data_IF_164347243653
#
_entry.id   IF_164347243653
#
_cell.length_a   1.000
_cell.length_b   1.000
_cell.length_c   1.000
_cell.angle_alpha   90.00
_cell.angle_beta   90.00
_cell.angle_gamma   90.00
#
_symmetry.space_group_name_H-M   'P 1'
#
loop_
_entity.id
_entity.type
_entity.pdbx_description
1 polymer ?
#
# COMPACT_ATOMS: atom_id res chain seq x y z
N UNK A 1 8.78 -1.92 -2.71
CA UNK A 1 8.30 -2.35 -1.37
C UNK A 1 6.99 -2.44 -1.29
N UNK A 2 6.69 -0.82 -0.95
CA UNK A 2 5.15 -0.29 -0.98
C UNK A 2 4.58 -0.59 -1.59
N UNK A 3 4.44 -0.76 -3.21
CA UNK A 3 4.17 -0.99 -3.99
C UNK A 3 3.24 -3.16 -3.42
N UNK A 4 4.09 -3.31 -3.40
CA UNK A 4 4.36 -5.01 -3.35
C UNK A 4 3.57 -5.19 -1.57
N UNK A 5 3.81 -4.31 -0.78
CA UNK A 5 2.69 -4.48 -0.06
C UNK A 5 0.86 -4.38 -0.06
N UNK A 6 0.90 -2.83 -1.07
CA UNK A 6 -0.18 -2.74 -1.57
C UNK A 6 -1.07 -3.97 -2.22
N UNK A 7 -0.22 -4.33 -3.41
CA UNK A 7 -1.02 -5.30 -3.94
C UNK A 7 -0.95 -6.13 -3.66
N UNK A 8 0.11 -7.36 -2.86
CA UNK A 8 -0.33 -8.47 -2.07
C UNK A 8 -1.67 -8.08 -0.83
N UNK A 9 -1.57 -7.11 -0.05
CA UNK A 9 -2.25 -6.64 0.41
C UNK A 9 -4.11 -6.84 0.00
N UNK A 10 -4.24 -6.63 -1.15
CA UNK A 10 -5.41 -5.98 -2.29
C UNK A 10 -5.55 -7.81 -2.51
N UNK A 11 -4.67 -8.79 -3.16
CA UNK A 11 -4.58 -9.74 -4.11
C UNK A 11 -5.02 -11.15 -2.73
N UNK A 12 -4.14 -11.08 -1.53
CA UNK A 12 -4.52 -12.20 -0.53
C UNK A 12 -5.45 -11.69 0.38
N UNK A 13 -5.85 -10.37 0.37
CA UNK A 13 -6.65 -9.88 1.21
C UNK A 13 -8.13 -10.13 0.85
N UNK A 14 -8.75 -10.06 -0.61
CA UNK A 14 -9.47 -10.14 -1.25
C UNK A 14 -10.11 -11.55 -1.25
N UNK A 15 -9.00 -13.06 -1.57
CA UNK A 15 -9.48 -14.08 -1.42
C UNK A 15 -9.90 -14.64 0.14
N UNK A 16 -9.29 -13.74 1.06
CA UNK A 16 -9.21 -14.54 2.38
C UNK A 16 -10.23 -15.06 3.16
N UNK A 17 -11.49 -14.58 2.80
CA UNK A 17 -12.68 -14.76 3.29
C UNK A 17 -12.79 -15.96 2.41
N UNK A 18 -12.90 -16.62 1.06
CA UNK A 18 -13.08 -17.79 0.39
C UNK A 18 -12.16 -18.81 1.06
N UNK A 19 -11.05 -18.12 1.29
CA UNK A 19 -10.13 -19.31 1.57
C UNK A 19 -10.33 -20.16 2.96
N UNK A 20 -10.55 -19.68 3.99
CA UNK A 20 -11.18 -19.67 5.36
C UNK A 20 -12.57 -19.81 5.42
N UNK A 21 -13.44 -20.25 4.11
CA UNK A 21 -14.55 -20.52 4.65
C UNK A 21 -15.49 -22.17 5.29
N UNK A 22 -14.07 -22.91 5.54
CA UNK A 22 -13.87 -23.75 6.40
C UNK A 22 -14.09 -23.33 8.24
N UNK A 23 -13.43 -22.40 8.27
CA UNK A 23 -12.97 -22.32 9.63
C UNK A 23 -14.29 -21.29 10.04
N UNK A 24 -14.81 -20.27 9.06
CA UNK A 24 -15.68 -19.32 9.17
C UNK A 24 -16.98 -20.39 9.38
N UNK A 25 -17.71 -21.40 9.24
CA UNK A 25 -18.43 -22.44 9.29
C UNK A 25 -18.58 -23.24 10.41
N UNK A 26 -16.93 -23.32 11.27
CA UNK A 26 -17.01 -23.80 12.77
C UNK A 26 -16.95 -23.08 13.79
N UNK A 27 -16.14 -21.86 13.36
CA UNK A 27 -16.05 -21.18 14.30
C UNK A 27 -17.11 -19.56 14.51
N UNK A 28 -17.96 -19.50 15.43
CA UNK A 28 -18.42 -18.17 15.55
C UNK A 28 -17.31 -17.03 15.82
N UNK A 29 -17.05 -16.32 14.58
CA UNK A 29 -15.99 -14.93 15.18
C UNK A 29 -16.23 -14.15 13.83
N UNK A 30 -15.76 -12.60 14.28
CA UNK A 30 -16.37 -11.55 13.43
C UNK A 30 -15.24 -12.02 12.12
N UNK A 31 -15.99 -11.88 10.93
CA UNK A 31 -15.32 -12.30 9.73
C UNK A 31 -14.63 -11.34 9.33
N UNK A 32 -14.57 -10.11 9.45
CA UNK A 32 -13.40 -9.00 9.49
C UNK A 32 -12.16 -9.33 9.76
N UNK A 33 -11.90 -9.77 10.85
CA UNK A 33 -10.55 -10.36 11.81
C UNK A 33 -9.47 -11.22 10.77
N UNK A 34 -10.09 -11.85 9.31
CA UNK A 34 -9.40 -12.98 8.45
C UNK A 34 -8.87 -11.76 7.53
N UNK A 35 -9.20 -10.84 6.62
CA UNK A 35 -8.82 -10.03 5.95
C UNK A 35 -7.31 -9.16 6.52
N UNK A 36 -7.57 -8.39 8.21
CA UNK A 36 -6.95 -7.59 8.52
C UNK A 36 -5.51 -8.69 8.86
N UNK A 37 -6.10 -9.71 9.50
CA UNK A 37 -5.10 -10.91 9.88
C UNK A 37 -4.02 -10.91 8.45
N UNK A 38 -4.63 -10.92 7.60
CA UNK A 38 -3.62 -10.76 6.13
C UNK A 38 -2.71 -9.77 5.80
N UNK A 39 -3.61 -8.80 5.51
CA UNK A 39 -2.77 -7.07 5.46
C UNK A 39 -1.98 -6.92 7.01
N UNK A 40 -2.47 -7.26 8.07
CA UNK A 40 -1.22 -7.52 8.84
C UNK A 40 0.19 -7.83 8.89
N UNK A 41 -0.14 -9.16 8.25
CA UNK A 41 1.18 -10.48 8.20
C UNK A 41 1.96 -9.49 6.86
N UNK A 42 1.48 -9.33 5.85
CA UNK A 42 2.07 -8.60 4.98
C UNK A 42 2.56 -6.89 5.46
N UNK A 43 1.89 -6.50 6.20
CA UNK A 43 2.68 -5.58 6.35
C UNK A 43 3.46 -5.90 7.77
N UNK A 44 3.67 -6.32 8.48
CA UNK A 44 5.08 -7.32 9.34
C UNK A 44 5.90 -7.21 8.24
N UNK A 45 5.62 -7.85 7.38
CA UNK A 45 7.18 -8.65 6.40
C UNK A 45 7.38 -7.41 5.46
N UNK A 46 6.40 -6.35 5.51
CA UNK A 46 7.20 -5.07 4.69
C UNK A 46 8.25 -4.82 5.81
N UNK A 47 7.74 -4.18 6.92
CA UNK A 47 8.90 -3.87 7.92
C UNK A 47 10.03 -4.28 7.73
N UNK A 48 9.90 -5.75 7.67
CA UNK A 48 11.33 -6.47 8.13
C UNK A 48 12.50 -6.14 6.88
N UNK A 49 11.37 -5.92 5.65
CA UNK A 49 12.02 -5.59 4.17
C UNK A 49 12.95 -4.12 4.44
N UNK A 50 12.01 -3.24 5.06
CA UNK A 50 12.76 -2.20 5.17
C UNK A 50 14.09 -2.24 6.73
N UNK A 51 13.98 -3.04 7.15
CA UNK A 51 15.35 -3.35 8.34
C UNK A 51 16.32 -3.40 7.38
N UNK A 52 16.03 -4.60 6.18
CA UNK A 52 17.09 -4.64 5.32
C UNK A 52 17.68 -3.31 4.41
N UNK A 53 16.97 -2.87 3.89
CA UNK A 53 17.30 -1.22 3.03
C UNK A 53 17.88 -0.61 4.48
N UNK A 54 17.53 -0.38 5.47
CA UNK A 54 17.95 0.94 6.34
C UNK A 54 19.67 -0.28 6.89
N UNK A 55 19.70 -1.15 6.92
CA UNK A 55 21.17 -2.36 6.88
C UNK A 55 22.03 -1.53 6.09
N UNK A 56 21.52 -1.66 4.62
CA UNK A 56 22.24 -1.75 3.59
C UNK A 56 22.57 -0.11 3.41
N UNK A 57 21.64 0.91 3.91
CA UNK A 57 22.34 2.06 3.58
C UNK A 57 23.17 2.35 4.68
N UNK A 58 22.50 2.09 6.20
CA UNK A 58 24.01 2.08 7.06
C UNK A 58 25.38 1.95 6.38
N UNK A 59 25.37 0.72 5.89
CA UNK A 59 26.91 0.22 5.51
C UNK A 59 27.12 0.97 4.42
N UNK A 60 26.83 1.52 3.23
CA UNK A 60 26.83 2.04 2.06
C UNK A 60 27.23 3.88 2.49
N UNK A 61 27.31 4.17 3.50
CA UNK A 61 27.25 5.38 3.85
C UNK A 61 26.55 6.78 3.16
N UNK A 62 25.86 6.34 2.81
CA UNK A 62 24.65 7.24 1.75
C UNK A 62 24.01 8.31 3.16
N UNK A 63 24.42 9.06 3.55
CA UNK A 63 23.94 10.01 4.90
C UNK A 63 22.52 9.86 4.90
N UNK A 64 22.21 9.60 6.07
CA UNK A 64 21.14 10.01 6.39
C UNK A 64 20.10 11.28 7.41
N UNK A 65 19.27 11.78 6.84
CA UNK A 65 18.44 12.89 7.48
C UNK A 65 17.41 11.73 8.32
N UNK A 66 18.08 11.86 9.66
CA UNK A 66 17.81 11.67 10.61
C UNK A 66 15.76 12.17 10.82
N UNK A 67 15.68 13.54 10.03
CA UNK A 67 14.11 13.76 10.66
C UNK A 67 13.59 13.66 9.68
N UNK A 68 13.56 13.39 8.49
CA UNK A 68 12.60 12.83 7.59
C UNK A 68 12.64 11.10 7.70
N UNK A 69 13.38 10.49 8.32
CA UNK A 69 13.57 8.92 8.78
C UNK A 69 12.16 8.59 9.63
N UNK A 70 12.27 10.00 10.33
CA UNK A 70 11.24 9.95 12.07
C UNK A 70 9.40 9.96 11.14
N UNK A 71 9.54 10.58 9.78
CA UNK A 71 8.30 10.38 9.00
C UNK A 71 7.70 9.17 8.33
N UNK A 72 8.96 7.92 8.33
CA UNK A 72 8.77 7.24 7.77
C UNK A 72 7.41 6.12 8.24
N UNK A 73 7.19 5.78 9.71
CA UNK A 73 6.41 5.08 10.13
C UNK A 73 4.90 5.66 10.25
N UNK A 74 4.74 6.85 9.52
CA UNK A 74 3.27 7.69 9.81
C UNK A 74 2.79 7.09 8.83
N UNK A 75 3.60 7.77 7.08
CA UNK A 75 4.01 7.04 6.13
C UNK A 75 3.72 5.90 5.73
N UNK A 76 4.05 4.72 6.59
CA UNK A 76 3.71 3.27 6.61
C UNK A 76 2.30 3.08 6.98
N UNK A 77 1.89 3.86 8.20
CA UNK A 77 0.75 3.83 9.04
C UNK A 77 -0.42 4.19 7.92
N UNK A 78 -0.19 5.48 7.55
CA UNK A 78 -1.14 5.98 6.09
C UNK A 78 -1.26 4.57 4.92
N UNK A 79 -0.03 4.34 4.64
CA UNK A 79 -0.36 3.33 3.21
C UNK A 79 -1.20 1.66 4.07
N UNK A 80 -0.85 1.49 5.28
CA UNK A 80 -1.64 0.47 5.86
C UNK A 80 -2.58 0.99 6.20
N UNK A 81 -3.46 1.92 6.23
CA UNK A 81 -4.81 2.10 6.37
C UNK A 81 -5.22 1.74 5.03
N UNK A 82 -5.04 2.78 4.04
CA UNK A 82 -5.12 2.78 2.71
C UNK A 82 -5.24 1.07 2.04
N UNK A 83 -4.35 0.26 2.52
CA UNK A 83 -4.55 -1.26 2.15
C UNK A 83 -5.30 -2.11 2.79
N UNK A 84 -5.60 -1.94 4.09
CA UNK A 84 -6.44 -2.39 4.83
C UNK A 84 -8.17 -1.91 4.39
N UNK A 85 -8.37 -0.73 4.15
CA UNK A 85 -9.61 -0.57 3.45
C UNK A 85 -9.91 -1.12 2.31
N UNK A 86 -8.91 -1.14 0.69
CA UNK A 86 -9.06 -1.80 0.04
C UNK A 86 -9.40 -3.43 0.18
N UNK A 87 -8.29 -3.79 0.99
CA UNK A 87 -8.56 -5.51 1.30
C UNK A 87 -10.01 -5.77 1.77
N UNK A 88 -10.29 -4.76 2.57
CA UNK A 88 -11.71 -5.43 2.90
C UNK A 88 -13.01 -5.24 1.89
N UNK A 89 -13.08 -4.41 1.14
CA UNK A 89 -13.65 -3.79 0.45
C UNK A 89 -13.22 -5.09 -0.76
N UNK A 90 -12.58 -5.53 -1.13
CA UNK A 90 -11.97 -6.32 -2.14
C UNK A 90 -12.47 -8.15 -1.57
N UNK A 91 -12.41 -7.70 -0.37
CA UNK A 91 -13.07 -9.20 0.12
C UNK A 91 -13.89 -9.15 0.34
N UNK A 92 -14.66 -8.62 0.69
CA UNK A 92 -16.58 -8.34 0.64
C UNK A 92 -17.10 -8.66 -1.01
N UNK A 93 -16.51 -8.41 -2.23
CA UNK A 93 -16.79 -8.07 -3.32
C UNK A 93 -16.63 -9.65 -3.69
N UNK A 94 -15.45 -10.24 -3.38
CA UNK A 94 -15.16 -11.57 -3.94
C UNK A 94 -15.89 -12.84 -3.15
N UNK A 95 -16.75 -12.58 -1.87
CA UNK A 95 -17.62 -13.55 -1.87
C UNK A 95 -18.76 -13.67 -2.90
N UNK A 96 -19.45 -12.30 -3.22
CA UNK A 96 -20.19 -12.46 -4.51
C UNK A 96 -19.33 -13.17 -5.92
N UNK A 97 -18.59 -12.56 -6.16
CA UNK A 97 -17.77 -12.58 -7.38
C UNK A 97 -16.46 -13.17 -7.17
N UNK A 98 -16.46 -14.83 -7.23
CA UNK A 98 -14.91 -15.17 -7.15
C UNK A 98 -14.24 -15.17 -7.93
N UNK A 99 -14.12 -14.75 -9.45
CA UNK A 99 -13.15 -14.15 -10.47
C UNK A 99 -12.66 -13.02 -10.14
N UNK A 100 -12.96 -12.31 -9.31
CA UNK A 100 -12.70 -11.03 -8.96
C UNK A 100 -11.30 -11.30 -8.23
N UNK A 101 -10.60 -12.28 -7.78
CA UNK A 101 -9.81 -12.72 -7.59
C UNK A 101 -8.17 -12.57 -8.60
N UNK A 102 -8.66 -13.17 -9.51
CA UNK A 102 -8.02 -13.25 -11.01
C UNK A 102 -8.10 -11.80 -11.84
N UNK A 103 -8.77 -11.05 -11.88
CA UNK A 103 -9.39 -9.95 -12.33
C UNK A 103 -8.09 -9.15 -11.19
N UNK A 104 -8.38 -8.83 -10.21
CA UNK A 104 -7.66 -8.09 -9.35
C UNK A 104 -6.00 -8.08 -9.42
N UNK A 105 -5.40 -9.18 -9.91
CA UNK A 105 -4.25 -9.84 -9.75
C UNK A 105 -3.56 -8.53 -11.45
N UNK A 106 -4.39 -8.62 -12.37
CA UNK A 106 -4.46 -7.96 -13.74
C UNK A 106 -4.20 -6.47 -13.46
N UNK A 107 -5.37 -5.97 -12.89
CA UNK A 107 -6.38 -5.15 -12.41
C UNK A 107 -4.77 -3.68 -12.00
N UNK A 108 -4.31 -4.95 -10.35
CA UNK A 108 -3.30 -4.39 -9.84
C UNK A 108 -1.63 -4.43 -10.74
N UNK A 109 -1.39 -5.02 -11.64
CA UNK A 109 -0.16 -4.92 -12.27
C UNK A 109 -0.58 -3.52 -13.10
N UNK A 110 -1.66 -3.30 -13.66
CA UNK A 110 -1.85 -2.29 -14.45
C UNK A 110 -1.84 -0.76 -13.64
N UNK A 111 -2.38 -0.98 -12.74
CA UNK A 111 -2.14 -0.23 -11.56
C UNK A 111 -0.97 0.33 -11.15
N UNK A 112 -0.05 -0.71 -11.37
CA UNK A 112 1.39 0.21 -10.55
C UNK A 112 1.80 0.74 -11.73
N UNK A 113 1.55 0.33 -12.89
CA UNK A 113 2.26 1.37 -14.54
C UNK A 113 1.44 3.06 -14.49
N UNK A 114 0.01 2.90 -13.83
CA UNK A 114 -0.59 3.97 -13.27
C UNK A 114 -0.18 4.79 -12.12
N UNK A 115 0.77 4.01 -11.51
CA UNK A 115 1.59 4.96 -10.08
C UNK A 115 3.18 5.24 -10.56
N UNK A 116 3.56 6.61 -10.62
CA UNK A 116 4.85 7.01 -10.65
C UNK A 116 5.62 6.45 -10.37
N UNK A 117 6.40 4.88 -9.83
CA UNK A 117 7.21 4.10 -9.71
C UNK A 117 8.18 3.97 -9.89
N UNK A 118 8.46 3.49 -11.45
CA UNK A 118 9.54 3.81 -11.80
C UNK A 118 10.37 4.88 -12.72
N UNK A 119 9.32 5.95 -12.70
CA UNK A 119 9.39 7.00 -13.85
C UNK A 119 9.47 8.39 -12.56
N UNK A 120 9.87 9.34 -13.33
CA UNK A 120 9.23 10.28 -12.82
C UNK A 120 7.97 11.31 -13.22
N UNK A 121 7.09 11.86 -12.06
CA UNK A 121 5.95 12.68 -12.24
C UNK A 121 5.88 13.85 -13.55
N UNK A 122 7.47 14.47 -13.86
CA UNK A 122 7.82 15.00 -14.96
C UNK A 122 7.21 14.83 -16.19
N UNK A 123 7.57 13.59 -16.24
CA UNK A 123 7.25 12.84 -17.67
C UNK A 123 5.56 12.44 -18.42
N UNK A 124 5.23 12.77 -17.11
CA UNK A 124 3.58 12.51 -17.20
C UNK A 124 3.17 13.80 -18.12
N UNK A 125 2.26 13.09 -18.99
CA UNK A 125 1.39 14.68 -19.70
C UNK A 125 0.29 15.45 -18.88
N UNK A 126 0.24 16.87 -18.82
CA UNK A 126 -0.82 17.35 -18.40
C UNK A 126 -1.96 16.94 -18.11
N UNK A 127 -2.50 16.44 -19.06
CA UNK A 127 -3.78 15.88 -19.66
C UNK A 127 -4.06 15.00 -18.64
N UNK A 128 -3.16 14.07 -18.29
CA UNK A 128 -2.97 12.26 -17.38
C UNK A 128 -2.65 13.44 -15.90
N UNK A 129 -2.54 14.58 -15.85
CA UNK A 129 -2.24 14.73 -14.25
C UNK A 129 -3.35 14.47 -12.71
N UNK A 130 -4.46 14.92 -13.26
CA UNK A 130 -5.93 14.55 -13.22
C UNK A 130 -5.74 13.38 -12.05
N UNK A 131 -5.61 12.33 -13.19
CA UNK A 131 -5.61 10.91 -12.45
C UNK A 131 -4.67 9.90 -11.96
N UNK A 132 -3.72 10.71 -12.20
CA UNK A 132 -2.16 10.04 -11.40
C UNK A 132 -2.54 11.12 -9.66
N UNK A 133 -3.16 12.35 -9.84
CA UNK A 133 -3.21 12.89 -8.69
C UNK A 133 -4.43 11.96 -7.72
N UNK A 134 -5.50 11.55 -8.75
CA UNK A 134 -6.68 10.83 -7.97
C UNK A 134 -6.07 9.23 -7.37
N UNK A 135 -5.13 8.77 -7.50
CA UNK A 135 -4.60 8.00 -7.22
C UNK A 135 -4.17 8.19 -6.25
N UNK A 136 -4.43 7.50 -4.56
CA UNK A 136 -4.30 7.87 -3.31
C UNK A 136 -2.71 6.83 -3.37
N UNK A 137 -2.22 6.20 -4.19
CA UNK A 137 -0.95 5.12 -4.15
C UNK A 137 0.20 6.42 -4.76
N UNK A 138 -0.26 6.71 -5.65
CA UNK A 138 0.97 8.10 -5.77
C UNK A 138 1.22 8.92 -5.11
N UNK A 139 0.36 9.60 -4.08
CA UNK A 139 0.84 10.44 -3.12
C UNK A 139 1.39 9.80 -2.11
N UNK A 140 1.19 7.76 -1.76
CA UNK A 140 2.22 7.54 -0.70
C UNK A 140 3.59 7.22 -1.44
N UNK A 141 3.52 6.94 -2.33
CA UNK A 141 4.74 6.70 -3.44
C UNK A 141 5.67 7.77 -3.38
N UNK A 142 5.07 9.32 -3.50
CA UNK A 142 5.89 10.43 -3.30
C UNK A 142 6.74 10.86 -2.20
N UNK A 143 5.58 10.29 -1.16
CA UNK A 143 6.30 10.64 0.24
C UNK A 143 7.39 9.75 0.26
N UNK A 144 7.12 8.49 0.19
CA UNK A 144 8.72 7.38 0.30
C UNK A 144 9.94 8.31 -0.53
N UNK A 145 9.64 8.75 -1.52
CA UNK A 145 10.93 9.11 -2.26
C UNK A 145 11.51 10.20 -1.67
N UNK A 146 10.56 11.31 -1.76
CA UNK A 146 10.89 12.65 -0.97
C UNK A 146 11.93 12.08 0.74
N UNK A 147 11.67 11.02 0.71
CA UNK A 147 12.42 10.62 2.88
C UNK A 147 13.29 10.38 2.13
N UNK A 148 13.19 8.54 1.20
CA UNK A 148 14.52 8.05 0.98
C UNK A 148 15.67 8.37 -0.22
N UNK A 149 14.90 9.14 -0.83
CA UNK A 149 15.65 10.00 -2.14
C UNK A 149 16.01 11.18 -1.83
N UNK A 150 15.25 12.41 -1.79
CA UNK A 150 15.52 13.26 -1.65
C UNK A 150 16.12 14.38 -0.30
N UNK A 151 15.85 12.82 0.87
CA UNK A 151 16.62 13.48 2.27
C UNK A 151 15.48 14.34 2.88
N UNK A 152 14.47 14.71 2.59
CA UNK A 152 13.45 15.80 2.60
C UNK A 152 12.16 15.33 3.69
N UNK A 153 11.80 16.18 4.17
CA UNK A 153 10.41 15.79 5.06
C UNK A 153 9.27 15.77 3.63
N UNK A 154 8.29 15.26 3.82
CA UNK A 154 7.26 15.08 2.62
C UNK A 154 6.48 16.34 2.96
N UNK A 155 5.50 16.50 2.13
CA UNK A 155 4.84 17.65 2.29
C UNK A 155 3.43 17.07 2.53
N UNK A 156 3.10 17.96 3.89
CA UNK A 156 2.13 18.29 4.98
C UNK A 156 1.02 17.40 3.83
N UNK A 157 0.57 18.53 3.39
CA UNK A 157 -0.42 18.74 1.99
C UNK A 157 -0.72 16.81 1.09
N UNK A 158 0.41 16.64 0.56
CA UNK A 158 0.80 15.20 0.10
C UNK A 158 0.33 13.96 0.92
N UNK A 159 0.62 14.17 2.14
CA UNK A 159 0.32 12.94 3.57
C UNK A 159 -1.19 13.14 3.68
N UNK A 160 -1.78 14.27 3.87
CA UNK A 160 -3.04 14.40 4.18
C UNK A 160 -3.89 14.49 3.14
N UNK A 161 -3.60 13.80 1.85
CA UNK A 161 -3.95 13.76 0.87
C UNK A 161 -3.92 12.42 0.43
N UNK A 162 -3.14 11.61 1.04
CA UNK A 162 -3.00 10.19 0.91
C UNK A 162 -3.81 9.05 2.20
N UNK A 163 -3.61 10.13 3.30
CA UNK A 163 -4.50 9.88 4.48
C UNK A 163 -6.22 10.19 4.44
N UNK A 164 -6.43 10.97 3.85
CA UNK A 164 -8.25 11.20 3.43
C UNK A 164 -8.75 10.62 1.96
N UNK A 165 -7.93 10.07 1.27
CA UNK A 165 -8.45 9.12 0.23
C UNK A 165 -8.69 7.58 0.92
N UNK A 166 -7.68 7.26 2.17
CA UNK A 166 -7.16 5.85 2.59
C UNK A 166 -8.44 5.84 3.40
N UNK A 167 -9.29 6.90 4.48
CA UNK A 167 -9.90 7.14 5.05
C UNK A 167 -11.53 6.88 4.67
N UNK A 168 -11.55 7.31 3.24
CA UNK A 168 -12.62 7.08 2.68
C UNK A 168 -13.09 6.26 1.92
N UNK A 169 -12.05 5.40 1.61
CA UNK A 169 -11.93 3.64 0.90
C UNK A 169 -12.82 2.70 2.00
#
# INVERSE_FOLDING_TARGET
IPWIFFSSSITVGSASIVAQKDLIKKIYFPRMVIPISYVTSSFVNMLLCFIVIFAVIIVSGAGINFLALLTLPVIMLVEYILALGMAMLTSAITVYFRDLEHILGIVTMAWMYMTPIMYDKSIVPENLMPIFNLNPMTHVIECYRAVLYEKKIPDLTTLLSAAGLGILI
#
